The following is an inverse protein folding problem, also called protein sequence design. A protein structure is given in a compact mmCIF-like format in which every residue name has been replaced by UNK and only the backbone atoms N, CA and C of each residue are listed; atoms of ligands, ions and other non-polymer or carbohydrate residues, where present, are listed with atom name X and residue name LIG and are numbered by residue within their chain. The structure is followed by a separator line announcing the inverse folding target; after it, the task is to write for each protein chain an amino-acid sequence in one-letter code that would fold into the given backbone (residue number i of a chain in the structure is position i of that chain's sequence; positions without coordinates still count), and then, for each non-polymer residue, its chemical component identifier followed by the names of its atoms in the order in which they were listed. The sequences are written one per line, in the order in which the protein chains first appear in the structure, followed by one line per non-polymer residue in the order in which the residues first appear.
data_IF_828375481199
#
_entry.id   IF_828375481199
#
_cell.length_a   1.000
_cell.length_b   1.000
_cell.length_c   1.000
_cell.angle_alpha   90.00
_cell.angle_beta   90.00
_cell.angle_gamma   90.00
#
_symmetry.space_group_name_H-M   'P 1'
#
loop_
_entity.id
_entity.type
_entity.pdbx_description
1 polymer ?
#
# COMPACT_ATOMS: atom_id res chain seq x y z
N UNK A 1 -14.97 -6.89 36.61
CA UNK A 1 -13.65 -7.74 36.61
C UNK A 1 -13.75 -7.94 35.40
N UNK A 2 -12.96 -7.09 34.01
CA UNK A 2 -13.35 -7.85 32.80
C UNK A 2 -12.12 -8.42 32.40
N UNK A 3 -12.73 -10.06 31.84
CA UNK A 3 -12.02 -11.07 31.08
C UNK A 3 -11.38 -11.20 29.49
N UNK A 4 -9.88 -11.02 29.28
CA UNK A 4 -10.12 -11.27 27.99
C UNK A 4 -9.35 -13.37 27.47
N UNK A 5 -9.85 -13.33 26.27
CA UNK A 5 -8.34 -14.48 25.99
C UNK A 5 -7.25 -14.57 25.34
N UNK A 6 -6.55 -15.15 25.58
CA UNK A 6 -5.28 -15.37 25.50
C UNK A 6 -5.55 -15.19 23.67
N UNK A 7 -4.97 -14.60 22.86
CA UNK A 7 -4.90 -15.10 21.36
C UNK A 7 -4.21 -16.29 20.70
N UNK A 8 -2.64 -16.79 22.17
CA UNK A 8 -1.76 -17.54 21.61
C UNK A 8 -2.80 -18.61 22.26
N UNK A 9 -2.84 -18.92 23.57
CA UNK A 9 -2.90 -20.47 24.48
C UNK A 9 -4.32 -20.53 24.55
N UNK A 10 -5.12 -19.51 24.51
CA UNK A 10 -6.98 -19.32 24.70
C UNK A 10 -6.91 -19.40 25.67
N UNK A 11 -6.09 -19.44 27.02
CA UNK A 11 -5.99 -19.03 28.59
C UNK A 11 -6.91 -17.68 28.37
N UNK A 12 -8.00 -17.56 29.68
CA UNK A 12 -8.64 -16.29 30.26
C UNK A 12 -7.67 -15.58 31.13
N UNK A 13 -7.67 -14.25 31.16
CA UNK A 13 -6.61 -13.55 32.07
C UNK A 13 -7.94 -12.68 32.06
N UNK A 14 -7.55 -11.75 33.05
CA UNK A 14 -7.88 -10.93 34.04
C UNK A 14 -7.45 -9.45 32.56
N UNK A 15 -8.37 -8.28 32.32
CA UNK A 15 -7.86 -7.34 31.62
C UNK A 15 -7.04 -6.36 32.52
N UNK A 16 -5.68 -6.37 31.55
CA UNK A 16 -4.80 -5.14 32.07
C UNK A 16 -3.26 -6.25 32.59
N UNK A 17 -3.58 -7.45 32.51
CA UNK A 17 -2.57 -8.47 32.85
C UNK A 17 -2.15 -9.44 31.80
N UNK A 18 -0.54 -9.98 32.05
CA UNK A 18 0.14 -10.29 30.98
C UNK A 18 -0.39 -12.09 31.14
N UNK A 19 -0.33 -12.84 29.95
CA UNK A 19 -0.58 -13.91 30.10
C UNK A 19 0.54 -14.67 30.38
N UNK A 20 0.69 -15.96 31.52
CA UNK A 20 1.62 -16.39 31.67
C UNK A 20 2.79 -17.43 30.43
N UNK A 21 1.86 -17.56 29.67
CA UNK A 21 2.62 -18.50 28.26
C UNK A 21 3.94 -18.15 27.96
N UNK A 22 3.95 -16.77 28.38
CA UNK A 22 5.49 -16.24 27.58
C UNK A 22 5.67 -15.71 26.06
N UNK A 23 4.62 -15.83 25.73
CA UNK A 23 4.15 -15.56 23.94
C UNK A 23 4.59 -14.32 24.16
N UNK A 24 5.65 -13.69 23.53
CA UNK A 24 5.94 -12.22 22.56
C UNK A 24 5.78 -12.38 21.53
N UNK A 25 4.88 -11.83 21.11
CA UNK A 25 4.82 -11.54 19.55
C UNK A 25 5.99 -11.17 19.34
N UNK A 26 6.64 -11.52 18.46
CA UNK A 26 7.64 -10.86 17.20
C UNK A 26 7.12 -9.82 16.32
N UNK A 27 7.63 -8.69 16.21
CA UNK A 27 7.59 -7.96 15.25
C UNK A 27 8.24 -8.14 14.55
N UNK A 28 8.02 -8.58 12.79
CA UNK A 28 9.16 -8.88 12.04
C UNK A 28 9.61 -6.82 12.21
N UNK A 29 11.09 -6.92 12.43
CA UNK A 29 12.14 -5.82 12.15
C UNK A 29 11.39 -5.20 10.61
N UNK A 30 10.69 -3.90 10.51
CA UNK A 30 10.46 -2.81 9.47
C UNK A 30 11.74 -2.67 8.80
N UNK A 31 11.81 -3.75 7.79
CA UNK A 31 12.57 -3.34 6.35
C UNK A 31 13.53 -2.06 6.28
N UNK A 32 14.37 -1.79 5.67
CA UNK A 32 14.91 -1.11 4.49
C UNK A 32 13.64 -0.18 4.05
N UNK A 33 13.06 -0.40 3.34
CA UNK A 33 12.16 0.10 2.44
C UNK A 33 11.14 0.67 3.40
N UNK A 34 11.14 0.94 4.46
CA UNK A 34 10.13 1.62 5.55
C UNK A 34 10.51 2.95 5.82
N UNK A 35 12.43 3.04 5.74
CA UNK A 35 12.75 3.82 5.98
C UNK A 35 12.87 5.32 4.66
N UNK A 36 12.66 4.59 3.65
CA UNK A 36 12.86 4.83 2.59
C UNK A 36 11.37 5.80 2.30
N UNK A 37 10.80 5.41 2.67
CA UNK A 37 9.55 6.45 2.51
C UNK A 37 9.26 8.10 3.68
N UNK A 38 10.52 7.84 4.69
CA UNK A 38 11.02 9.12 5.29
C UNK A 38 11.76 9.83 4.36
N UNK A 39 12.18 9.62 3.54
CA UNK A 39 12.90 10.14 2.84
C UNK A 39 12.93 11.67 1.91
N UNK A 40 13.73 12.72 1.81
CA UNK A 40 13.34 13.85 1.12
C UNK A 40 13.08 13.38 -0.59
N UNK A 41 14.19 12.12 -0.47
CA UNK A 41 13.28 11.77 -2.51
C UNK A 41 12.55 11.33 -2.55
N UNK A 42 11.80 10.65 -1.61
CA UNK A 42 10.72 10.10 -1.80
C UNK A 42 9.47 11.13 -1.45
N UNK A 43 9.84 11.73 -0.85
CA UNK A 43 8.87 13.21 -0.64
C UNK A 43 8.70 14.27 -2.38
N UNK A 44 10.11 13.97 -3.04
CA UNK A 44 9.90 14.45 -3.94
C UNK A 44 9.44 13.81 -5.19
N UNK A 45 9.63 12.39 -5.32
CA UNK A 45 8.82 11.66 -6.19
C UNK A 45 7.63 11.63 -6.14
N UNK A 46 6.78 11.60 -4.86
CA UNK A 46 5.34 11.40 -4.59
C UNK A 46 4.83 12.95 -5.01
N UNK A 47 5.61 14.20 -4.95
CA UNK A 47 4.92 15.43 -5.24
C UNK A 47 4.50 15.44 -6.96
N UNK A 48 5.88 15.03 -7.46
CA UNK A 48 5.33 15.09 -9.41
C UNK A 48 5.11 14.29 -9.26
N UNK A 49 4.63 13.15 -9.09
CA UNK A 49 3.51 12.24 -9.42
C UNK A 49 2.44 12.90 -9.06
N UNK A 50 1.86 13.29 -8.43
CA UNK A 50 0.49 13.98 -7.80
C UNK A 50 0.33 14.97 -8.87
N UNK A 51 1.35 15.61 -9.22
CA UNK A 51 1.36 16.71 -10.52
C UNK A 51 1.24 16.97 -11.41
N UNK A 52 1.94 15.33 -12.16
CA UNK A 52 1.71 15.03 -13.61
C UNK A 52 0.25 14.38 -13.71
N UNK A 53 -0.66 14.23 -12.48
CA UNK A 53 -2.25 14.34 -12.87
C UNK A 53 -2.70 15.17 -12.64
N UNK A 54 -2.33 16.31 -11.74
CA UNK A 54 -2.98 17.58 -11.72
C UNK A 54 -4.07 16.76 -10.27
N UNK A 55 -3.22 16.19 -9.54
CA UNK A 55 -4.08 15.48 -7.95
C UNK A 55 -4.87 14.66 -8.30
N UNK A 56 -5.53 14.41 -9.35
CA UNK A 56 -6.48 13.58 -9.90
C UNK A 56 -6.38 11.75 -9.84
N UNK A 57 -7.17 10.94 -9.62
CA UNK A 57 -7.01 9.39 -9.50
C UNK A 57 -7.29 9.53 -11.16
N UNK A 58 -6.40 8.76 -11.62
CA UNK A 58 -6.41 7.78 -13.46
C UNK A 58 -7.24 6.56 -13.31
N UNK A 59 -7.06 5.68 -12.25
CA UNK A 59 -8.06 4.61 -11.91
C UNK A 59 -9.30 5.09 -11.56
N UNK A 60 -9.64 6.01 -11.52
CA UNK A 60 -11.31 6.26 -10.80
C UNK A 60 -11.71 7.07 -11.59
N UNK A 61 -10.80 7.88 -12.97
CA UNK A 61 -11.21 8.44 -14.00
C UNK A 61 -11.91 7.23 -14.99
N UNK A 62 -10.40 5.92 -15.22
CA UNK A 62 -10.84 5.17 -16.23
C UNK A 62 -11.82 4.51 -16.20
N UNK A 63 -12.69 4.61 -14.84
CA UNK A 63 -13.88 3.91 -13.95
C UNK A 63 -15.13 4.99 -14.21
N UNK A 64 -14.96 5.93 -15.05
CA UNK A 64 -15.94 7.18 -14.75
C UNK A 64 -16.04 8.04 -13.90
N UNK A 65 -15.33 7.90 -12.90
CA UNK A 65 -15.20 8.38 -11.53
C UNK A 65 -14.16 9.69 -11.13
N UNK A 66 -14.31 10.55 -10.74
CA UNK A 66 -13.47 12.01 -10.60
C UNK A 66 -13.67 12.13 -9.29
N UNK A 67 -12.15 11.74 -8.74
CA UNK A 67 -12.24 11.87 -7.62
C UNK A 67 -10.53 12.21 -7.17
N UNK A 68 -9.66 12.81 -5.91
CA UNK A 68 -8.85 13.60 -5.93
C UNK A 68 -8.21 12.43 -5.61
N UNK A 69 -6.58 12.21 -5.28
CA UNK A 69 -5.91 11.31 -5.34
C UNK A 69 -4.92 12.10 -3.73
N UNK A 70 -4.99 10.30 -3.11
CA UNK A 70 -4.37 11.00 -1.61
C UNK A 70 -3.48 10.01 -1.65
N UNK A 71 -2.78 8.93 -1.93
CA UNK A 71 -1.67 8.90 -1.88
C UNK A 71 -0.90 8.16 -3.63
N UNK A 72 0.49 8.22 -3.28
CA UNK A 72 1.04 7.51 -4.01
C UNK A 72 1.48 6.03 -4.44
N UNK A 73 0.88 5.34 -5.01
CA UNK A 73 0.47 3.81 -5.15
C UNK A 73 1.88 3.06 -5.96
N UNK A 74 2.42 2.29 -5.39
CA UNK A 74 3.59 1.55 -5.94
C UNK A 74 2.87 0.27 -6.88
N UNK A 75 2.97 0.45 -7.95
CA UNK A 75 2.49 -0.61 -9.46
C UNK A 75 3.31 -1.93 -8.71
N UNK A 76 4.47 -1.89 -9.21
CA UNK A 76 4.93 -3.30 -8.44
C UNK A 76 5.70 -2.95 -7.17
N UNK A 77 4.42 -3.97 -5.98
CA UNK A 77 5.00 -3.36 -4.74
C UNK A 77 6.57 -3.30 -4.15
N UNK A 78 6.46 -2.22 -3.58
CA UNK A 78 8.39 -2.40 -2.94
C UNK A 78 9.32 -3.77 -2.38
N UNK A 79 8.02 -4.44 -1.38
CA UNK A 79 8.72 -5.84 -0.94
C UNK A 79 8.96 -6.51 -1.91
N UNK A 80 8.41 -6.87 -3.04
CA UNK A 80 8.08 -7.28 -4.83
C UNK A 80 9.39 -7.05 -5.01
N UNK A 81 9.94 -6.16 -5.79
CA UNK A 81 11.17 -5.54 -6.50
C UNK A 81 11.23 -3.83 -5.77
N UNK A 82 12.27 -3.78 -4.93
CA UNK A 82 12.97 -2.50 -4.27
C UNK A 82 13.87 -1.88 -5.22
N UNK A 83 13.80 -2.02 -5.77
CA UNK A 83 14.57 -1.29 -7.10
C UNK A 83 13.92 -0.68 -8.26
N UNK A 84 12.68 -0.60 -8.14
CA UNK A 84 11.56 -0.10 -8.47
C UNK A 84 11.35 1.41 -7.92
N UNK A 85 11.54 1.32 -6.35
CA UNK A 85 11.10 2.02 -5.30
C UNK A 85 10.88 3.09 -5.99
N UNK A 86 11.74 4.12 -6.28
CA UNK A 86 12.29 5.67 -6.98
C UNK A 86 11.65 5.60 -8.51
N UNK A 87 11.15 5.01 -8.96
CA UNK A 87 11.34 4.31 -10.51
C UNK A 87 9.86 5.11 -10.38
N UNK A 88 9.66 6.39 -11.50
CA UNK A 88 8.46 7.06 -11.65
C UNK A 88 7.61 6.52 -12.59
N UNK A 89 7.76 5.71 -13.30
CA UNK A 89 7.12 4.34 -13.79
C UNK A 89 6.44 3.59 -13.31
N UNK A 90 6.40 3.45 -11.92
CA UNK A 90 6.16 1.95 -11.24
C UNK A 90 5.46 2.95 -9.74
N UNK A 91 5.28 4.38 -9.96
CA UNK A 91 4.29 5.12 -9.05
C UNK A 91 3.18 5.23 -9.95
N UNK A 92 1.88 5.30 -9.46
CA UNK A 92 0.59 6.11 -9.59
C UNK A 92 0.10 6.86 -8.50
N UNK A 93 -0.78 8.10 -8.70
CA UNK A 93 -1.71 8.67 -7.58
C UNK A 93 -2.87 7.58 -7.57
N UNK A 94 -3.35 7.53 -6.36
CA UNK A 94 -4.85 6.71 -6.37
C UNK A 94 -5.79 7.58 -5.46
N UNK A 95 -6.83 7.80 -5.22
CA UNK A 95 -8.00 7.82 -4.41
C UNK A 95 -7.72 6.63 -2.94
N UNK A 96 -8.26 7.16 -1.69
CA UNK A 96 -7.89 5.97 -0.78
C UNK A 96 -8.91 4.43 -0.58
N UNK A 97 -10.04 4.90 -1.90
CA UNK A 97 -11.06 3.82 -2.67
C UNK A 97 -10.38 3.30 -3.44
N UNK A 98 -9.70 3.64 -4.57
CA UNK A 98 -9.07 2.90 -5.78
C UNK A 98 -7.62 2.16 -5.03
N UNK A 99 -7.20 2.94 -4.23
CA UNK A 99 -6.17 2.00 -3.35
C UNK A 99 -6.82 1.06 -2.55
N UNK A 100 -7.51 1.33 -2.56
CA UNK A 100 -8.20 -0.18 -1.44
C UNK A 100 -9.02 -1.12 -2.92
N UNK A 101 -9.38 -0.70 -3.74
CA UNK A 101 -10.04 -1.70 -4.77
C UNK A 101 -8.96 -2.41 -5.70
N UNK A 102 -7.50 -1.84 -5.97
CA UNK A 102 -5.92 -2.50 -6.42
C UNK A 102 -5.74 -3.32 -5.47
N UNK A 103 -5.89 -3.09 -3.96
CA UNK A 103 -5.36 -3.94 -3.71
C UNK A 103 -5.59 -5.28 -2.93
N UNK A 104 -7.18 -5.01 -3.08
CA UNK A 104 -8.34 -6.03 -3.36
C UNK A 104 -7.89 -7.25 -4.61
N UNK A 105 -7.84 -6.40 -5.63
CA UNK A 105 -7.47 -7.02 -6.99
C UNK A 105 -6.20 -7.69 -6.73
N UNK A 106 -5.22 -7.13 -6.15
CA UNK A 106 -3.92 -7.98 -6.14
C UNK A 106 -4.00 -9.26 -5.32
N UNK A 107 -4.89 -9.27 -4.15
CA UNK A 107 -5.37 -10.35 -3.60
C UNK A 107 -6.18 -11.28 -3.88
N UNK A 108 -6.60 -11.49 -4.72
CA UNK A 108 -7.80 -11.85 -5.28
C UNK A 108 -7.14 -13.43 -5.96
N UNK A 109 -6.37 -13.03 -7.32
CA UNK A 109 -5.43 -13.98 -7.53
C UNK A 109 -3.73 -13.23 -8.30
N UNK A 110 -3.27 -14.08 -8.65
CA UNK A 110 -2.10 -13.56 -9.44
C UNK A 110 -2.45 -13.22 -10.91
N UNK A 111 -2.95 -13.74 -11.94
CA UNK A 111 -3.76 -13.44 -12.22
C UNK A 111 -4.40 -11.92 -12.61
N UNK A 112 -5.20 -11.76 -11.34
CA UNK A 112 -6.23 -10.66 -11.26
C UNK A 112 -4.95 -9.16 -11.22
N UNK A 113 -3.89 -9.83 -9.90
CA UNK A 113 -2.91 -9.16 -10.03
C UNK A 113 -2.04 -8.35 -11.05
N UNK A 114 -1.43 -9.44 -11.59
CA UNK A 114 -0.89 -8.65 -13.47
C UNK A 114 -1.91 -8.05 -14.13
N UNK A 115 -2.90 -8.35 -14.14
CA UNK A 115 -3.39 -7.53 -15.14
C UNK A 115 -4.10 -6.31 -14.86
N UNK A 116 -4.12 -6.33 -13.22
CA UNK A 116 -4.16 -4.93 -12.76
C UNK A 116 -2.73 -3.81 -12.72
N UNK A 117 -2.04 -4.81 -12.09
CA UNK A 117 -0.62 -4.02 -12.69
C UNK A 117 -0.56 -3.48 -14.31
N UNK A 118 -0.77 -4.00 -15.38
CA UNK A 118 -0.49 -3.83 -16.90
C UNK A 118 -1.45 -2.51 -17.00
N UNK A 119 -2.85 -2.50 -16.62
CA UNK A 119 -3.81 -1.50 -16.29
C UNK A 119 -3.41 -0.01 -15.94
N UNK A 120 -2.73 -0.49 -14.69
CA UNK A 120 -2.35 0.56 -13.91
C UNK A 120 -1.04 1.07 -14.94
N UNK A 121 0.27 0.32 -15.50
CA UNK A 121 1.13 0.57 -16.69
C UNK A 121 0.70 1.42 -17.71
N UNK A 122 -0.64 0.92 -18.27
CA UNK A 122 -1.23 1.68 -19.51
C UNK A 122 -1.91 3.19 -18.93
N UNK A 123 -2.68 3.30 -17.74
CA UNK A 123 -2.37 4.63 -16.99
C UNK A 123 -1.35 5.40 -17.01
N UNK A 124 -0.51 4.73 -16.43
CA UNK A 124 1.07 5.27 -16.54
C UNK A 124 1.53 6.07 -17.40
N UNK A 125 1.18 5.54 -18.33
CA UNK A 125 2.48 5.90 -19.31
C UNK A 125 1.59 6.89 -20.55
N UNK A 126 0.24 6.90 -20.53
CA UNK A 126 -0.49 8.19 -21.02
C UNK A 126 -0.35 9.52 -20.50
N UNK A 127 0.60 9.49 -19.09
CA UNK A 127 0.84 10.81 -18.86
C UNK A 127 2.07 11.24 -19.07
N UNK A 128 3.17 10.08 -19.52
CA UNK A 128 4.55 10.52 -19.85
C UNK A 128 4.41 11.56 -21.16
N UNK A 129 5.15 12.55 -21.36
CA UNK A 129 5.42 13.94 -22.81
C UNK A 129 6.91 12.86 -23.21
#
# INVERSE_FOLDING_TARGET
MLWRRCPHCGKRTPVGEKCECGYKREYFKRGDVYARYKTGRWKKLRATVMSLYSGLDPWALAHGRVEAADTAHHIIPADEDGSLFYSLDNVIPLSRDSHAEVHALYRRSDKDKKDTQEALKRLRKRVTV
#
